data_IF_678898755699
#
_entry.id   IF_678898755699
#
_cell.length_a   1.000
_cell.length_b   1.000
_cell.length_c   1.000
_cell.angle_alpha   90.00
_cell.angle_beta   90.00
_cell.angle_gamma   90.00
#
_symmetry.space_group_name_H-M   'P 1'
#
loop_
_entity.id
_entity.type
_entity.pdbx_description
1 polymer ?
#
# COMPACT_ATOMS: atom_id res chain seq x y z
N UNK A 1 -19.43 3.53 12.09
CA UNK A 1 -18.43 2.46 12.18
C UNK A 1 -18.31 1.37 12.58
N UNK A 2 -18.10 1.18 13.92
CA UNK A 2 -17.85 -0.05 14.71
C UNK A 2 -19.60 -0.20 15.41
N UNK A 3 -19.88 -1.24 15.01
CA UNK A 3 -21.48 -1.67 15.65
C UNK A 3 -21.30 -3.22 17.03
N UNK A 4 -20.14 -3.09 16.88
CA UNK A 4 -19.82 -4.21 17.93
C UNK A 4 -18.12 -4.48 17.87
N UNK A 5 -17.66 -4.36 19.39
CA UNK A 5 -16.26 -4.19 19.41
C UNK A 5 -15.83 -5.48 18.85
N UNK A 6 -14.35 -5.29 18.01
CA UNK A 6 -13.78 -6.75 18.07
C UNK A 6 -13.12 -7.15 19.22
N UNK A 7 -12.86 -8.82 19.21
CA UNK A 7 -12.96 -10.20 20.26
C UNK A 7 -11.19 -9.44 20.50
N UNK A 8 -11.07 -9.92 21.64
CA UNK A 8 -9.67 -9.58 22.17
C UNK A 8 -8.69 -10.19 21.35
N UNK A 9 -9.68 -11.47 20.34
CA UNK A 9 -8.27 -12.64 19.65
C UNK A 9 -9.15 -13.02 18.43
N UNK A 10 -9.34 -12.18 17.56
CA UNK A 10 -10.70 -12.43 16.34
C UNK A 10 -9.72 -13.32 15.17
N UNK A 11 -9.85 -14.05 14.58
CA UNK A 11 -9.54 -15.66 13.92
C UNK A 11 -10.15 -15.72 12.59
N UNK A 12 -10.95 -14.42 12.95
CA UNK A 12 -12.07 -14.65 11.16
C UNK A 12 -12.27 -12.81 10.58
N UNK A 13 -12.39 -12.71 9.17
CA UNK A 13 -12.60 -12.38 8.55
C UNK A 13 -13.25 -12.20 7.53
N UNK A 14 -14.80 -11.65 7.45
CA UNK A 14 -15.55 -11.91 6.79
C UNK A 14 -16.36 -10.49 6.08
N UNK A 15 -17.34 -10.46 4.96
CA UNK A 15 -18.03 -9.18 4.54
C UNK A 15 -19.35 -9.92 4.03
N UNK A 16 -20.45 -9.06 4.62
CA UNK A 16 -21.85 -9.20 4.65
C UNK A 16 -21.91 -8.21 3.25
N UNK A 17 -22.15 -8.43 2.12
CA UNK A 17 -22.14 -7.32 0.55
C UNK A 17 -23.72 -6.27 1.48
N UNK A 18 -24.91 -7.43 1.76
CA UNK A 18 -26.37 -6.84 1.45
C UNK A 18 -26.40 -5.90 2.67
N UNK A 19 -25.60 -5.88 3.71
CA UNK A 19 -25.85 -5.36 5.02
C UNK A 19 -24.10 -3.96 5.14
N UNK A 20 -23.15 -4.41 3.80
CA UNK A 20 -22.14 -3.44 3.92
C UNK A 20 -22.10 -3.83 4.90
N UNK A 21 -21.70 -4.86 6.10
CA UNK A 21 -20.84 -4.93 7.54
C UNK A 21 -19.52 -5.84 7.35
N UNK A 22 -18.53 -5.87 7.56
CA UNK A 22 -17.59 -5.99 7.83
C UNK A 22 -17.32 -6.85 9.19
N UNK A 23 -17.67 -8.06 9.19
CA UNK A 23 -17.13 -8.88 10.65
C UNK A 23 -15.74 -9.15 10.71
N UNK A 24 -15.41 -8.96 12.31
CA UNK A 24 -13.63 -9.53 12.48
C UNK A 24 -13.91 -10.14 13.83
N UNK A 25 -14.27 -11.40 13.66
CA UNK A 25 -14.68 -12.24 14.88
C UNK A 25 -16.30 -11.98 14.69
N UNK A 26 -16.77 -11.55 16.40
CA UNK A 26 -17.73 -11.43 17.07
C UNK A 26 -18.10 -9.93 16.88
N UNK A 27 -16.94 -8.86 16.06
CA UNK A 27 -17.12 -7.50 16.10
C UNK A 27 -17.38 -7.08 14.89
N UNK A 28 -18.20 -6.12 14.62
CA UNK A 28 -19.14 -5.91 13.13
C UNK A 28 -18.37 -3.90 13.44
N UNK A 29 -18.08 -4.30 11.85
CA UNK A 29 -17.66 -2.63 11.56
C UNK A 29 -19.06 -2.44 9.98
N UNK A 30 -19.47 -1.32 10.28
CA UNK A 30 -20.13 -0.71 9.06
C UNK A 30 -20.85 0.56 9.31
N UNK A 31 -21.04 1.38 8.51
CA UNK A 31 -20.73 0.65 6.61
C UNK A 31 -19.77 0.32 5.95
N UNK A 32 -19.14 -0.26 5.27
CA UNK A 32 -17.88 -0.96 4.41
C UNK A 32 -18.73 -0.94 3.41
N UNK A 33 -17.51 0.22 2.13
CA UNK A 33 -18.29 -0.35 0.86
C UNK A 33 -17.49 -1.13 0.10
N UNK A 34 -17.95 -2.06 -0.78
CA UNK A 34 -17.88 -2.83 -1.53
C UNK A 34 -16.61 -3.15 -2.01
N UNK A 35 -16.57 -1.66 -2.57
CA UNK A 35 -15.06 -1.38 -3.46
C UNK A 35 -13.56 -1.36 -2.60
N UNK A 36 -14.37 -0.86 -0.95
CA UNK A 36 -13.17 -0.74 0.20
C UNK A 36 -13.00 -2.53 0.38
N UNK A 37 -13.82 -3.24 0.49
CA UNK A 37 -13.87 -4.71 0.23
C UNK A 37 -13.01 -5.61 -0.93
N UNK A 38 -13.33 -5.26 -1.97
CA UNK A 38 -13.13 -5.85 -3.21
C UNK A 38 -11.74 -5.39 -3.65
N UNK A 39 -10.80 -4.51 -3.00
CA UNK A 39 -9.54 -3.65 -3.22
C UNK A 39 -8.14 -4.87 -3.64
N UNK A 40 -7.73 -4.74 -4.66
CA UNK A 40 -6.37 -5.75 -4.72
C UNK A 40 -5.23 -5.05 -5.44
N UNK A 41 -4.38 -5.39 -4.70
CA UNK A 41 -2.97 -4.94 -5.73
C UNK A 41 -2.39 -6.29 -6.02
N UNK A 42 -1.76 -7.02 -7.13
CA UNK A 42 -1.51 -8.17 -7.87
C UNK A 42 -2.18 -9.20 -7.41
N UNK A 43 -3.59 -8.64 -7.51
CA UNK A 43 -4.57 -9.92 -7.36
C UNK A 43 -5.08 -10.45 -5.75
N UNK A 44 -3.71 -9.47 -4.57
CA UNK A 44 -4.54 -10.21 -3.51
C UNK A 44 -5.56 -8.88 -3.02
N UNK A 45 -6.62 -9.37 -1.98
CA UNK A 45 -7.37 -9.08 -1.74
C UNK A 45 -6.98 -7.97 -0.27
N UNK A 46 -6.73 -6.19 -0.50
CA UNK A 46 -6.05 -5.79 0.99
C UNK A 46 -6.42 -5.84 2.25
N UNK A 47 -7.72 -5.85 2.38
CA UNK A 47 -8.12 -6.00 4.23
C UNK A 47 -7.94 -7.55 4.41
N UNK A 48 -7.79 -8.45 3.76
CA UNK A 48 -7.47 -10.03 3.92
C UNK A 48 -6.15 -9.93 4.31
N UNK A 49 -5.52 -9.56 3.56
CA UNK A 49 -3.79 -9.12 3.98
C UNK A 49 -3.19 -8.60 5.35
N UNK A 50 -4.21 -7.30 5.31
CA UNK A 50 -3.92 -6.79 6.14
C UNK A 50 -4.26 -7.49 7.49
N UNK A 51 -5.18 -8.35 8.01
CA UNK A 51 -5.87 -8.55 9.06
C UNK A 51 -4.95 -10.33 9.62
N UNK A 52 -4.86 -10.93 8.42
CA UNK A 52 -3.94 -12.28 8.25
C UNK A 52 -2.39 -11.42 8.66
N UNK A 53 -1.61 -10.64 8.55
CA UNK A 53 -0.34 -10.58 8.88
C UNK A 53 -0.35 -9.91 10.46
N UNK A 54 -1.79 -9.79 11.15
CA UNK A 54 -1.90 -9.26 12.54
C UNK A 54 -2.66 -10.40 13.24
N UNK A 55 -3.02 -11.76 12.73
CA UNK A 55 -3.85 -12.57 13.57
C UNK A 55 -3.19 -13.74 12.62
N UNK A 56 -2.52 -13.84 12.23
CA UNK A 56 -1.50 -14.88 11.69
C UNK A 56 -1.06 -15.34 13.07
N UNK A 57 -1.26 -16.87 13.66
CA UNK A 57 -0.89 -17.86 15.23
C UNK A 57 0.86 -18.29 14.07
N UNK A 58 1.81 -17.83 14.36
CA UNK A 58 3.14 -17.77 13.76
C UNK A 58 3.87 -18.70 14.84
N UNK A 59 4.53 -19.93 14.74
CA UNK A 59 4.93 -20.66 15.30
C UNK A 59 6.77 -19.39 15.00
N UNK A 60 6.94 -18.20 14.92
CA UNK A 60 7.87 -17.24 14.58
C UNK A 60 9.46 -17.53 15.61
N UNK A 61 10.13 -17.84 15.30
CA UNK A 61 11.10 -17.29 16.00
C UNK A 61 11.94 -16.04 15.75
N UNK A 62 12.27 -15.37 16.90
CA UNK A 62 12.54 -14.10 16.73
C UNK A 62 11.89 -12.47 16.97
N UNK A 63 11.74 -11.38 16.40
CA UNK A 63 11.29 -10.68 16.30
C UNK A 63 10.37 -10.29 15.40
N UNK A 64 9.33 -11.43 14.58
CA UNK A 64 8.11 -11.98 14.16
C UNK A 64 7.41 -12.80 15.07
N UNK A 65 8.38 -12.95 16.82
CA UNK A 65 7.42 -13.80 17.60
C UNK A 65 6.30 -12.33 18.61
N UNK A 66 7.06 -11.16 18.40
CA UNK A 66 6.90 -9.98 18.73
C UNK A 66 5.28 -9.59 18.77
N UNK A 67 4.47 -9.99 19.44
CA UNK A 67 3.27 -9.25 18.90
C UNK A 67 2.30 -8.62 20.62
N UNK A 68 1.65 -7.96 20.14
CA UNK A 68 0.70 -7.52 21.27
C UNK A 68 0.00 -8.85 21.45
N UNK A 69 -0.35 -9.20 22.86
CA UNK A 69 -1.48 -10.26 23.54
C UNK A 69 -2.99 -10.42 23.19
N UNK A 70 -3.60 -9.49 22.66
CA UNK A 70 -4.70 -9.24 22.23
C UNK A 70 -4.81 -8.26 21.02
N UNK A 71 -5.91 -7.90 20.49
CA UNK A 71 -6.24 -6.85 19.74
C UNK A 71 -6.42 -5.51 20.41
N UNK A 72 -5.12 -4.52 19.79
CA UNK A 72 -5.12 -3.45 20.56
C UNK A 72 -5.92 -2.39 19.69
N UNK A 73 -6.59 -1.28 20.47
CA UNK A 73 -7.34 -0.05 19.90
C UNK A 73 -6.85 0.24 18.89
N UNK A 74 -5.77 0.23 18.88
CA UNK A 74 -4.96 1.10 17.96
C UNK A 74 -4.70 0.23 16.30
N UNK A 75 -4.86 -0.77 16.58
CA UNK A 75 -5.48 -1.69 15.23
C UNK A 75 -7.27 -1.60 14.76
N UNK A 76 -8.40 -1.49 15.76
CA UNK A 76 -9.07 -1.02 15.32
C UNK A 76 -9.01 0.56 14.55
N UNK A 77 -8.12 1.13 14.78
CA UNK A 77 -8.63 2.49 14.10
C UNK A 77 -8.02 2.79 12.71
N UNK A 78 -6.33 1.97 12.88
CA UNK A 78 -5.82 1.54 11.61
C UNK A 78 -6.42 1.15 10.95
N UNK A 79 -7.76 -0.10 11.23
CA UNK A 79 -8.22 -0.38 10.20
C UNK A 79 -9.46 0.28 9.29
N UNK A 80 -10.07 1.21 10.36
CA UNK A 80 -10.95 2.19 10.18
C UNK A 80 -10.49 3.25 8.80
N UNK A 81 -9.07 3.35 9.01
CA UNK A 81 -8.49 4.57 8.46
C UNK A 81 -8.42 3.89 7.12
N UNK A 82 -8.09 2.71 7.37
CA UNK A 82 -7.39 1.49 5.89
C UNK A 82 -8.70 1.16 5.06
N UNK A 83 -10.03 0.89 5.57
CA UNK A 83 -11.52 0.90 4.87
C UNK A 83 -11.80 2.24 4.49
N UNK A 84 -11.58 3.34 5.03
CA UNK A 84 -11.64 4.86 4.54
C UNK A 84 -10.93 5.12 3.21
N UNK A 85 -9.62 4.79 3.52
CA UNK A 85 -8.55 5.11 1.86
C UNK A 85 -8.69 4.20 0.93
N UNK A 86 -9.30 3.10 0.92
CA UNK A 86 -9.78 1.96 0.02
C UNK A 86 -11.20 2.41 -0.78
N UNK A 87 -11.89 2.65 0.14
CA UNK A 87 -13.34 3.03 -0.48
C UNK A 87 -12.33 4.76 -1.15
N UNK A 88 -11.98 5.49 -0.80
CA UNK A 88 -11.57 6.39 -1.53
C UNK A 88 -10.89 6.25 -2.84
N UNK A 89 -10.04 5.08 -2.54
CA UNK A 89 -9.35 4.73 -4.32
C UNK A 89 -10.11 3.80 -4.73
N UNK A 90 -11.24 3.29 -4.27
CA UNK A 90 -11.87 2.89 -5.49
C UNK A 90 -12.97 3.95 -5.87
N UNK A 91 -13.13 4.69 -5.27
CA UNK A 91 -13.95 6.04 -6.05
C UNK A 91 -13.23 6.88 -6.58
N UNK A 92 -12.30 6.19 -6.57
CA UNK A 92 -10.91 7.14 -8.18
C UNK A 92 -11.30 6.28 -9.11
N UNK A 93 -11.21 5.43 -9.32
CA UNK A 93 -10.92 4.04 -10.53
C UNK A 93 -12.04 4.79 -12.06
N UNK A 94 -12.77 5.36 -11.89
CA UNK A 94 -13.06 6.49 -13.04
C UNK A 94 -12.65 7.23 -13.89
N UNK A 95 -12.36 7.49 -12.83
CA UNK A 95 -11.02 8.90 -13.23
C UNK A 95 -9.84 8.50 -13.51
N UNK A 96 -9.17 7.75 -13.04
CA UNK A 96 -8.09 6.56 -13.63
C UNK A 96 -8.32 6.19 -14.74
N UNK A 97 -9.38 5.45 -15.16
CA UNK A 97 -9.47 4.97 -16.67
C UNK A 97 -10.11 5.85 -17.48
N UNK A 98 -10.14 6.88 -17.34
CA UNK A 98 -10.35 8.41 -18.06
C UNK A 98 -9.21 8.67 -18.56
N UNK A 99 -7.95 8.66 -17.60
CA UNK A 99 -6.46 8.77 -18.00
C UNK A 99 -6.46 7.51 -19.01
N UNK A 100 -7.05 8.02 -20.21
CA UNK A 100 -6.36 7.73 -21.43
C UNK A 100 -4.92 7.56 -21.20
N UNK A 101 -4.19 6.76 -21.30
CA UNK A 101 -2.69 6.79 -21.77
C UNK A 101 -2.80 7.60 -23.26
N UNK A 102 -1.90 8.83 -22.91
CA UNK A 102 -2.06 9.52 -23.97
C UNK A 102 -1.36 8.62 -25.27
N UNK A 103 -0.68 8.57 -26.41
CA UNK A 103 0.09 8.65 -27.84
C UNK A 103 0.82 8.15 -27.19
N UNK A 104 1.22 6.31 -26.90
CA UNK A 104 2.43 6.54 -25.82
C UNK A 104 3.76 6.79 -27.37
N UNK A 105 4.66 7.73 -26.38
CA UNK A 105 5.69 8.20 -27.02
C UNK A 105 6.76 6.86 -27.67
N UNK A 106 6.19 6.24 -29.30
CA UNK A 106 7.30 5.57 -30.03
C UNK A 106 8.64 5.95 -29.83
N UNK A 107 9.11 4.54 -29.96
CA UNK A 107 11.18 4.78 -29.75
C UNK A 107 11.54 5.99 -30.82
N UNK A 108 10.42 5.29 -32.18
CA UNK A 108 10.72 6.79 -33.18
C UNK A 108 10.78 7.78 -33.04
N UNK A 109 9.60 8.42 -32.47
CA UNK A 109 9.69 9.97 -31.61
C UNK A 109 10.71 10.22 -31.42
N UNK A 110 10.98 9.31 -29.97
CA UNK A 110 12.56 9.77 -29.43
C UNK A 110 13.60 9.62 -30.00
N UNK A 111 13.75 8.76 -30.80
CA UNK A 111 14.47 9.00 -31.79
C UNK A 111 14.65 10.52 -32.75
N UNK A 112 14.31 10.67 -33.47
CA UNK A 112 13.66 11.87 -34.20
C UNK A 112 13.67 13.22 -33.17
N UNK A 113 13.17 13.02 -32.02
CA UNK A 113 13.50 14.49 -31.26
C UNK A 113 14.93 14.07 -30.64
N UNK A 114 15.61 13.12 -30.88
CA UNK A 114 17.45 13.05 -30.16
C UNK A 114 17.64 12.46 -28.69
N UNK A 115 16.46 11.81 -28.45
CA UNK A 115 16.39 11.26 -27.21
C UNK A 115 17.02 10.29 -26.94
N UNK A 116 16.94 9.57 -28.17
CA UNK A 116 17.20 8.08 -28.55
C UNK A 116 18.71 8.51 -29.83
N UNK A 117 19.41 7.08 -29.11
CA UNK A 117 20.15 6.64 -28.35
C UNK A 117 20.63 7.05 -26.95
N UNK A 118 20.45 6.74 -25.62
CA UNK A 118 20.65 7.11 -24.42
C UNK A 118 22.05 7.16 -24.39
N UNK A 119 22.49 9.04 -24.64
CA UNK A 119 24.62 9.19 -24.37
C UNK A 119 24.74 8.60 -23.11
N UNK A 120 26.54 7.75 -24.08
CA UNK A 120 27.34 6.98 -22.95
C UNK A 120 27.89 7.77 -21.55
N UNK A 121 27.72 9.03 -21.36
CA UNK A 121 27.69 10.08 -19.49
C UNK A 121 26.05 9.97 -19.42
N UNK A 122 25.11 10.00 -19.72
CA UNK A 122 24.14 9.62 -19.35
C UNK A 122 23.98 7.71 -18.68
N UNK A 123 24.89 7.08 -18.90
CA UNK A 123 24.49 5.61 -18.32
C UNK A 123 25.59 5.57 -17.30
N UNK A 124 26.62 5.91 -16.98
CA UNK A 124 27.05 6.17 -15.96
C UNK A 124 26.42 6.77 -14.62
N UNK A 125 26.86 6.40 -13.55
CA UNK A 125 26.14 6.60 -11.98
C UNK A 125 26.31 7.87 -11.90
N UNK A 126 25.61 8.37 -11.26
CA UNK A 126 25.19 10.05 -11.09
C UNK A 126 26.65 10.19 -10.35
N UNK A 127 27.34 11.43 -11.20
CA UNK A 127 28.90 12.37 -10.62
C UNK A 127 29.19 12.61 -9.32
N UNK A 128 27.66 12.60 -8.87
CA UNK A 128 27.78 12.78 -7.49
C UNK A 128 28.39 11.95 -6.62
N UNK A 129 28.06 10.62 -6.92
CA UNK A 129 28.33 9.32 -6.28
C UNK A 129 29.82 9.62 -6.73
N UNK A 130 30.30 10.30 -7.21
CA UNK A 130 32.55 9.53 -7.77
C UNK A 130 32.90 10.89 -7.05
N UNK A 131 32.58 12.13 -6.40
CA UNK A 131 32.81 12.97 -5.69
C UNK A 131 33.54 11.81 -4.45
N UNK A 132 34.89 12.40 -3.96
CA UNK A 132 35.18 11.89 -2.64
C UNK A 132 34.74 12.92 -2.12
N UNK A 133 34.16 12.51 -1.04
CA UNK A 133 33.27 12.95 0.24
C UNK A 133 34.86 13.79 0.34
N UNK A 134 34.50 15.23 1.06
CA UNK A 134 35.93 16.18 1.41
C UNK A 134 35.73 16.27 3.36
N UNK A 135 34.39 16.09 3.52
CA UNK A 135 34.16 16.49 5.15
C UNK A 135 33.88 15.56 5.94
N UNK A 136 34.21 15.67 7.30
CA UNK A 136 33.99 14.20 8.27
C UNK A 136 32.26 13.78 8.60
N UNK A 137 31.67 15.03 7.70
CA UNK A 137 30.09 14.07 7.70
C UNK A 137 29.45 14.15 6.47
N UNK A 138 30.52 13.82 5.36
CA UNK A 138 30.10 13.17 3.39
C UNK A 138 29.30 14.76 3.55
N UNK A 139 29.08 15.56 3.40
CA UNK A 139 28.99 16.85 2.69
C UNK A 139 30.04 17.31 1.43
N UNK A 140 29.46 17.68 0.20
CA UNK A 140 29.87 18.58 -0.45
C UNK A 140 30.00 19.73 -0.75
N UNK A 141 31.17 20.76 -0.56
CA UNK A 141 30.92 21.72 -1.08
C UNK A 141 31.44 22.11 -2.57
N UNK A 142 29.94 23.11 -2.61
CA UNK A 142 30.01 23.45 -4.29
C UNK A 142 30.58 24.51 -3.89
N UNK A 143 31.79 25.00 -4.95
CA UNK A 143 31.97 26.42 -5.44
C UNK A 143 31.48 27.00 -6.89
#
# INVERSE_FOLDING_TARGET
>A
YVRAAVPPAPTELSYEAEEQVLRIGTGRISPVDAGAWEFRVGGVRMLELWFERRTAVTGADGLEAVRPPAWPQEWTSELLELITLLALLDGLRPRQDALAPGAGISAEELRAAGVLPVPASARRPASVLGLQEEGPDGQFALL
#
